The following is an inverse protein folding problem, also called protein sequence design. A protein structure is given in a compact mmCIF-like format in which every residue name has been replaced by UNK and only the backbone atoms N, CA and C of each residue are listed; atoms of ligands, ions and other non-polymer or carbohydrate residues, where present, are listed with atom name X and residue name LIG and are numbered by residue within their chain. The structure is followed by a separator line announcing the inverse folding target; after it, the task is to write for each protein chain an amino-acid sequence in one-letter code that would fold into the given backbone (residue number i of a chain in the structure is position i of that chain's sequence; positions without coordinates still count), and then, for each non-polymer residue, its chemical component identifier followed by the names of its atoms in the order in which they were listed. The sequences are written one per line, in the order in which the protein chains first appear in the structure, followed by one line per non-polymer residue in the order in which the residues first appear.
data_IF_092904307214
#
_entry.id   IF_092904307214
#
_cell.length_a   1.000
_cell.length_b   1.000
_cell.length_c   1.000
_cell.angle_alpha   90.00
_cell.angle_beta   90.00
_cell.angle_gamma   90.00
#
_symmetry.space_group_name_H-M   'P 1'
#
loop_
_entity.id
_entity.type
_entity.pdbx_description
1 polymer ?
#
# COMPACT_ATOMS: atom_id res chain seq x y z
N UNK A 1 -1.55 -13.19 -63.81
CA UNK A 1 -2.46 -12.58 -62.18
C UNK A 1 -2.15 -13.77 -60.78
N UNK A 2 -1.63 -14.45 -60.58
CA UNK A 2 -2.55 -16.03 -59.82
C UNK A 2 -1.63 -15.98 -58.95
N UNK A 3 -0.07 -15.57 -58.97
CA UNK A 3 0.74 -15.58 -57.98
C UNK A 3 0.51 -14.40 -56.90
N UNK A 4 -0.11 -13.23 -57.04
CA UNK A 4 -0.13 -12.19 -55.61
C UNK A 4 -1.38 -12.06 -55.27
N UNK A 5 -1.76 -12.96 -55.23
CA UNK A 5 -3.47 -13.28 -54.33
C UNK A 5 -3.06 -14.66 -53.16
N UNK A 6 -2.08 -15.53 -53.39
CA UNK A 6 -1.23 -16.11 -52.60
C UNK A 6 -0.28 -15.09 -51.64
N UNK A 7 0.35 -14.74 -52.00
CA UNK A 7 1.35 -13.62 -51.02
C UNK A 7 0.36 -13.36 -50.38
N UNK A 8 -0.59 -12.45 -50.62
CA UNK A 8 -1.64 -11.13 -49.86
C UNK A 8 -2.53 -12.22 -48.76
N UNK A 9 -2.67 -13.42 -48.49
CA UNK A 9 -2.77 -14.35 -47.95
C UNK A 9 -2.01 -15.33 -47.10
N UNK A 10 -0.93 -15.10 -47.47
CA UNK A 10 -0.03 -15.61 -46.59
C UNK A 10 0.46 -14.34 -45.56
N UNK A 11 0.91 -13.62 -45.97
CA UNK A 11 0.90 -12.05 -44.71
C UNK A 11 -0.62 -11.64 -44.04
N UNK A 12 -1.88 -12.04 -44.50
CA UNK A 12 -2.41 -12.02 -43.39
C UNK A 12 -3.07 -12.88 -42.37
N UNK A 13 -2.41 -13.99 -43.02
CA UNK A 13 -1.99 -15.65 -42.06
C UNK A 13 -0.75 -15.18 -41.10
N UNK A 14 0.31 -14.81 -42.01
CA UNK A 14 1.34 -14.24 -40.57
C UNK A 14 0.91 -12.93 -39.58
N UNK A 15 -0.34 -12.00 -40.05
CA UNK A 15 -0.30 -11.00 -39.03
C UNK A 15 -1.65 -11.57 -38.10
N UNK A 16 -2.23 -12.78 -38.20
CA UNK A 16 -2.79 -13.40 -37.24
C UNK A 16 -2.31 -13.99 -36.39
N UNK A 17 -0.75 -14.52 -36.92
CA UNK A 17 -0.03 -15.51 -36.04
C UNK A 17 1.05 -14.74 -34.99
N UNK A 18 1.11 -13.75 -35.27
CA UNK A 18 2.03 -12.74 -34.64
C UNK A 18 0.90 -11.82 -33.46
N UNK A 19 0.05 -11.64 -33.17
CA UNK A 19 -1.07 -11.39 -32.12
C UNK A 19 -1.20 -12.10 -30.50
N UNK A 20 -1.28 -12.43 -30.63
CA UNK A 20 -2.02 -13.95 -29.33
C UNK A 20 -0.51 -14.28 -28.52
N UNK A 21 0.56 -13.76 -28.11
CA UNK A 21 1.21 -14.07 -27.22
C UNK A 21 1.38 -12.74 -26.33
N UNK A 22 0.64 -13.32 -25.04
CA UNK A 22 0.19 -13.53 -24.77
C UNK A 22 0.94 -11.63 -23.59
N UNK A 23 0.24 -10.71 -24.13
CA UNK A 23 0.11 -9.76 -22.84
C UNK A 23 -0.45 -10.42 -21.25
N UNK A 24 -0.28 -11.35 -21.12
CA UNK A 24 0.08 -11.27 -19.66
C UNK A 24 1.36 -9.98 -18.98
N UNK A 25 0.46 -8.49 -18.93
CA UNK A 25 0.98 -7.61 -18.42
C UNK A 25 1.32 -8.53 -16.87
N UNK A 26 2.59 -8.38 -16.94
CA UNK A 26 3.11 -8.79 -15.87
C UNK A 26 2.44 -7.74 -14.27
N UNK A 27 1.53 -8.36 -13.61
CA UNK A 27 0.60 -7.68 -12.81
C UNK A 27 2.14 -7.15 -11.96
N UNK A 28 2.03 -6.03 -12.23
CA UNK A 28 3.30 -5.24 -11.18
C UNK A 28 2.87 -5.06 -9.75
N UNK A 29 3.38 -5.42 -8.80
CA UNK A 29 3.59 -5.33 -7.62
C UNK A 29 2.47 -4.20 -6.82
N UNK A 30 1.81 -4.51 -6.40
CA UNK A 30 0.73 -3.12 -5.86
C UNK A 30 1.36 -2.51 -4.99
N UNK A 31 1.79 -1.03 -4.84
CA UNK A 31 2.40 -0.22 -4.26
C UNK A 31 1.41 0.72 -3.16
N UNK A 32 -0.27 0.54 -3.39
CA UNK A 32 -1.13 0.77 -2.82
C UNK A 32 -1.53 -0.29 -1.41
N UNK A 33 -1.92 0.29 -0.51
CA UNK A 33 -2.74 -0.35 1.08
C UNK A 33 -3.20 0.79 1.20
N UNK A 34 -4.45 0.04 1.98
CA UNK A 34 -5.35 0.52 2.36
C UNK A 34 -5.67 -0.15 3.61
N UNK A 35 -5.30 -0.57 4.94
CA UNK A 35 -5.46 -1.07 5.78
C UNK A 35 -6.16 -0.29 7.37
N UNK A 36 -7.18 -0.41 7.62
CA UNK A 36 -7.55 0.01 8.63
C UNK A 36 -8.52 -0.44 9.35
N UNK A 37 -8.50 -0.23 11.22
CA UNK A 37 -9.35 -0.93 11.91
C UNK A 37 -10.76 -0.19 12.53
N UNK A 38 -11.88 -0.58 12.20
CA UNK A 38 -13.21 -0.05 11.75
C UNK A 38 -14.18 -0.93 13.38
N UNK A 39 -15.43 0.11 13.07
CA UNK A 39 -16.43 -0.73 14.11
C UNK A 39 -17.47 0.21 13.21
N UNK A 40 -17.94 -1.55 12.68
CA UNK A 40 -19.71 -0.65 12.27
C UNK A 40 -20.48 -1.00 13.05
N UNK A 41 -20.88 0.24 13.62
CA UNK A 41 -21.97 0.77 14.15
C UNK A 41 -23.48 -0.03 13.77
N UNK A 42 -24.92 0.12 15.04
CA UNK A 42 -25.74 -0.66 14.34
C UNK A 42 -26.52 -0.20 13.07
N UNK A 43 -27.33 -0.29 12.55
CA UNK A 43 -28.24 -0.67 11.31
C UNK A 43 -29.17 -0.81 11.55
N UNK A 44 -29.71 -1.12 10.55
CA UNK A 44 -31.08 -1.69 10.11
C UNK A 44 -31.37 -2.36 8.75
N UNK A 45 -32.18 -2.82 8.27
CA UNK A 45 -32.06 -4.10 6.98
C UNK A 45 -32.49 -3.24 5.86
N UNK A 46 -32.86 -1.99 6.46
CA UNK A 46 -33.93 -0.84 5.61
C UNK A 46 -33.26 0.69 5.90
N UNK A 47 -32.07 0.39 6.38
CA UNK A 47 -31.21 1.86 6.39
C UNK A 47 -29.94 1.35 6.85
N UNK A 48 -28.45 0.58 6.54
CA UNK A 48 -27.55 -0.13 6.65
C UNK A 48 -26.69 1.53 7.39
N UNK A 49 -26.06 0.88 8.45
CA UNK A 49 -24.92 2.01 9.21
C UNK A 49 -23.85 1.87 7.91
N UNK A 50 -23.85 2.87 7.31
CA UNK A 50 -22.96 2.31 5.67
C UNK A 50 -20.94 2.94 6.27
N UNK A 51 -20.41 3.00 5.72
CA UNK A 51 -19.03 3.36 5.64
C UNK A 51 -18.57 3.35 4.31
N UNK A 52 -17.65 4.01 3.68
CA UNK A 52 -17.12 4.23 2.01
C UNK A 52 -15.35 4.74 3.13
N UNK A 53 -15.13 4.03 1.96
CA UNK A 53 -13.27 4.11 2.08
C UNK A 53 -12.83 4.19 0.67
N UNK A 54 -12.36 5.76 -0.22
CA UNK A 54 -11.85 5.63 -1.41
C UNK A 54 -10.80 4.98 -1.81
N UNK A 55 -10.55 5.15 -2.67
CA UNK A 55 -8.73 4.53 -3.06
C UNK A 55 -8.91 4.80 -4.55
N UNK A 56 -7.60 4.95 -4.89
CA UNK A 56 -7.30 5.58 -6.52
C UNK A 56 -5.86 4.15 -7.04
N UNK A 57 -6.68 3.74 -8.17
CA UNK A 57 -6.01 2.57 -9.14
C UNK A 57 -5.24 4.15 -10.19
N UNK A 58 -4.00 3.46 -10.41
CA UNK A 58 -2.82 4.33 -11.02
C UNK A 58 -2.66 3.83 -12.35
N UNK A 59 -2.72 2.26 -11.80
CA UNK A 59 -2.35 1.34 -13.35
C UNK A 59 -3.30 0.31 -13.57
N UNK A 60 -3.17 -0.47 -14.45
CA UNK A 60 -3.86 -1.60 -14.93
C UNK A 60 -3.63 -3.00 -13.99
N UNK A 61 -4.19 -3.53 -13.34
CA UNK A 61 -3.96 -4.63 -12.36
C UNK A 61 -4.66 -5.31 -11.27
N UNK A 62 -4.52 -6.09 -10.31
CA UNK A 62 -5.16 -6.67 -8.87
C UNK A 62 -5.70 -5.97 -8.37
N UNK A 63 -6.86 -5.82 -7.73
CA UNK A 63 -7.58 -4.90 -6.40
C UNK A 63 -7.70 -6.52 -5.24
N UNK A 64 -7.24 -6.26 -4.79
CA UNK A 64 -7.54 -7.39 -3.50
C UNK A 64 -8.08 -6.70 -2.22
N UNK A 65 -9.20 -7.57 -1.76
CA UNK A 65 -10.30 -6.66 -0.65
C UNK A 65 -10.31 -8.17 0.39
N UNK A 66 -9.51 -7.49 1.69
CA UNK A 66 -9.92 -8.65 2.90
C UNK A 66 -10.57 -7.95 3.84
N UNK A 67 -11.59 -8.44 4.36
CA UNK A 67 -12.57 -8.08 5.41
C UNK A 67 -12.75 -8.78 6.21
N UNK A 68 -11.99 -8.83 7.62
CA UNK A 68 -12.19 -9.58 9.09
C UNK A 68 -12.78 -9.07 9.79
N UNK A 69 -13.80 -9.88 10.33
CA UNK A 69 -14.74 -9.47 11.80
C UNK A 69 -13.38 -10.35 13.02
N UNK A 70 -13.39 -8.66 13.64
CA UNK A 70 -12.20 -8.63 14.77
C UNK A 70 -13.26 -9.98 16.22
N UNK A 71 -12.91 -10.17 17.04
CA UNK A 71 -13.35 -10.57 18.08
C UNK A 71 -14.74 -11.58 17.98
N UNK A 72 -14.87 -12.30 16.73
CA UNK A 72 -15.98 -12.75 16.67
C UNK A 72 -16.90 -13.97 17.70
N UNK A 73 -18.08 -13.66 18.13
CA UNK A 73 -18.27 -14.09 19.08
C UNK A 73 -20.03 -14.95 18.24
N UNK A 74 -19.90 -16.48 17.64
CA UNK A 74 -20.82 -17.01 17.18
C UNK A 74 -22.45 -16.67 17.71
N UNK A 75 -22.49 -16.77 18.63
CA UNK A 75 -23.73 -16.77 19.99
C UNK A 75 -24.42 -15.57 19.12
N UNK A 76 -23.74 -14.15 18.77
CA UNK A 76 -24.36 -12.82 18.52
C UNK A 76 -24.52 -12.52 17.24
N UNK A 77 -24.22 -13.56 16.54
CA UNK A 77 -23.94 -13.41 14.80
C UNK A 77 -25.38 -14.44 14.32
N UNK A 78 -25.66 -15.17 15.19
CA UNK A 78 -26.93 -16.23 14.87
C UNK A 78 -28.38 -15.52 14.50
N UNK A 79 -28.64 -14.51 14.92
CA UNK A 79 -29.72 -13.95 14.69
C UNK A 79 -29.48 -13.01 13.89
N UNK A 80 -28.15 -12.59 13.49
CA UNK A 80 -28.42 -11.05 12.30
C UNK A 80 -27.58 -12.35 11.11
N UNK A 81 -29.12 -12.81 10.62
CA UNK A 81 -28.67 -13.23 8.94
C UNK A 81 -27.58 -12.40 8.28
N UNK A 82 -26.53 -12.29 8.14
CA UNK A 82 -25.34 -11.38 7.13
C UNK A 82 -25.44 -10.03 8.05
N UNK A 83 -24.58 -9.49 9.26
CA UNK A 83 -25.00 -8.47 9.58
C UNK A 83 -24.18 -7.32 8.27
N UNK A 84 -22.89 -7.85 8.18
CA UNK A 84 -21.74 -6.94 7.25
C UNK A 84 -22.22 -7.87 5.76
N UNK A 85 -21.83 -6.46 5.11
CA UNK A 85 -21.73 -6.53 3.63
C UNK A 85 -20.64 -6.03 3.04
N UNK A 86 -19.77 -6.21 2.06
CA UNK A 86 -19.13 -5.61 1.55
C UNK A 86 -18.84 -5.10 -0.07
N UNK A 87 -19.21 -4.37 -0.74
CA UNK A 87 -18.97 -3.76 -2.23
C UNK A 87 -17.54 -2.77 -2.41
N UNK A 88 -17.31 -3.32 -3.74
CA UNK A 88 -16.00 -2.73 -4.74
C UNK A 88 -17.14 -1.66 -5.72
N UNK A 89 -17.21 -0.59 -5.21
CA UNK A 89 -18.01 0.32 -6.51
C UNK A 89 -16.83 1.17 -7.66
N UNK A 90 -16.82 1.89 -8.36
CA UNK A 90 -16.51 3.13 -8.95
C UNK A 90 -17.26 4.30 -8.85
N UNK A 91 -16.85 5.74 -9.33
CA UNK A 91 -17.21 6.82 -8.94
C UNK A 91 -18.32 6.96 -9.83
N UNK A 92 -18.79 6.33 -10.77
CA UNK A 92 -19.82 5.92 -11.42
C UNK A 92 -20.79 6.17 -10.90
N UNK A 93 -21.06 5.23 -9.36
CA UNK A 93 -22.21 5.01 -8.18
C UNK A 93 -22.04 6.12 -7.63
N UNK A 94 -21.66 7.01 -7.29
CA UNK A 94 -22.03 8.28 -7.04
C UNK A 94 -22.95 9.16 -7.96
N UNK A 95 -22.97 9.13 -9.32
CA UNK A 95 -23.05 9.57 -9.93
C UNK A 95 -24.55 9.54 -11.00
N UNK A 96 -25.50 10.78 -10.55
CA UNK A 96 -26.56 10.52 -11.32
C UNK A 96 -26.48 10.13 -12.87
N UNK A 97 -25.77 11.04 -13.60
CA UNK A 97 -25.39 10.18 -14.77
C UNK A 97 -25.12 9.10 -15.44
N UNK A 98 -23.84 8.47 -13.69
CA UNK A 98 -23.53 7.48 -14.17
C UNK A 98 -22.11 7.55 -15.25
N UNK A 99 -21.98 8.84 -14.91
CA UNK A 99 -20.32 9.20 -15.90
C UNK A 99 -19.14 8.88 -14.58
N UNK A 100 -17.83 8.85 -15.23
CA UNK A 100 -17.03 8.75 -14.40
C UNK A 100 -16.63 10.60 -13.92
N UNK A 101 -16.29 10.37 -12.26
CA UNK A 101 -16.14 11.48 -11.85
C UNK A 101 -14.94 12.13 -12.03
N UNK A 102 -14.91 13.35 -12.01
CA UNK A 102 -13.59 14.00 -12.53
C UNK A 102 -12.61 14.63 -11.03
N UNK A 103 -11.63 14.49 -10.72
CA UNK A 103 -10.62 14.56 -9.98
C UNK A 103 -11.21 15.33 -8.59
N UNK A 104 -11.59 16.80 -9.10
CA UNK A 104 -12.05 17.71 -7.85
C UNK A 104 -13.70 17.05 -7.34
N UNK A 105 -14.11 16.41 -8.20
CA UNK A 105 -15.61 15.54 -7.60
C UNK A 105 -15.25 14.87 -6.64
N UNK A 106 -14.60 13.83 -6.73
CA UNK A 106 -13.65 12.71 -6.15
C UNK A 106 -13.22 13.05 -4.75
N UNK A 107 -12.14 13.75 -5.10
CA UNK A 107 -11.69 14.70 -3.79
C UNK A 107 -12.82 15.36 -2.78
N UNK A 108 -13.48 15.93 -3.40
CA UNK A 108 -15.03 16.44 -2.55
C UNK A 108 -15.66 15.28 -1.98
N UNK A 109 -15.96 14.35 -2.44
CA UNK A 109 -16.64 12.93 -1.86
C UNK A 109 -15.63 12.82 -1.14
N UNK A 110 -14.30 12.31 -1.02
CA UNK A 110 -12.87 12.13 0.04
C UNK A 110 -13.13 12.63 0.95
N UNK A 111 -13.56 14.24 1.01
CA UNK A 111 -12.81 14.97 2.26
C UNK A 111 -14.69 14.88 2.93
N UNK A 112 -15.77 15.04 2.00
CA UNK A 112 -17.08 14.88 2.97
C UNK A 112 -17.11 13.36 3.74
N UNK A 113 -16.43 12.13 3.36
CA UNK A 113 -16.37 10.90 3.76
C UNK A 113 -15.41 11.22 5.04
N UNK A 114 -14.52 11.60 4.84
CA UNK A 114 -13.36 11.41 5.76
C UNK A 114 -14.12 12.41 6.63
N UNK A 115 -14.78 13.61 6.19
CA UNK A 115 -15.30 14.30 8.16
C UNK A 115 -16.79 13.70 8.84
N UNK A 116 -17.28 13.03 8.00
CA UNK A 116 -18.29 11.93 8.46
C UNK A 116 -17.64 10.29 8.90
N UNK A 117 -16.89 10.10 8.70
CA UNK A 117 -16.02 8.90 9.26
C UNK A 117 -15.56 8.69 10.97
N UNK A 118 -15.12 9.79 11.57
CA UNK A 118 -14.56 10.06 12.26
C UNK A 118 -15.65 9.96 13.97
N UNK A 119 -17.08 10.45 13.50
CA UNK A 119 -18.20 11.17 14.27
C UNK A 119 -19.54 10.43 13.73
N UNK A 120 -19.96 10.07 15.15
CA UNK A 120 -21.79 9.79 14.73
C UNK A 120 -22.67 9.50 13.56
N UNK A 121 -23.51 9.06 13.60
CA UNK A 121 -24.66 8.91 13.34
C UNK A 121 -25.64 9.85 12.03
N UNK A 122 -24.53 10.65 11.60
CA UNK A 122 -25.15 11.55 11.33
C UNK A 122 -24.53 11.60 9.66
N UNK A 123 -24.75 10.54 9.18
CA UNK A 123 -25.14 11.08 7.81
C UNK A 123 -25.56 11.98 7.10
N UNK A 124 -24.93 12.91 6.41
CA UNK A 124 -25.58 14.01 6.26
C UNK A 124 -26.82 14.05 4.80
N UNK A 125 -27.71 14.87 4.53
CA UNK A 125 -28.64 14.21 3.37
C UNK A 125 -28.04 13.57 2.20
N UNK A 126 -26.88 14.63 1.91
CA UNK A 126 -26.41 13.99 0.84
C UNK A 126 -25.66 12.38 0.72
N UNK A 127 -24.94 11.72 1.73
CA UNK A 127 -24.51 10.61 2.16
C UNK A 127 -25.92 9.70 2.62
N UNK A 128 -26.93 10.13 3.15
CA UNK A 128 -28.18 9.25 3.40
C UNK A 128 -29.33 9.92 1.67
N UNK A 129 -28.97 10.56 0.98
CA UNK A 129 -29.90 10.08 -0.88
C UNK A 129 -28.88 8.82 -1.61
N UNK A 130 -27.34 8.91 -1.10
CA UNK A 130 -26.89 7.79 -1.77
C UNK A 130 -26.84 6.99 -1.14
N UNK A 131 -27.06 6.69 0.16
CA UNK A 131 -27.04 5.19 0.97
C UNK A 131 -29.16 5.15 0.16
N UNK A 132 -29.80 5.56 0.16
CA UNK A 132 -31.30 4.86 -0.33
C UNK A 132 -31.23 5.13 -1.75
N UNK A 133 -30.36 5.40 -2.66
CA UNK A 133 -30.29 5.26 -4.01
C UNK A 133 -29.01 3.36 -3.94
N UNK A 134 -28.36 3.29 -3.63
CA UNK A 134 -27.73 2.00 -2.98
C UNK A 134 -28.36 0.57 -2.66
N UNK A 135 -29.53 1.46 -1.66
CA UNK A 135 -31.04 0.59 -1.20
C UNK A 135 -31.37 0.21 -2.19
N UNK A 136 -32.35 1.56 -2.80
CA UNK A 136 -32.93 1.04 -4.23
C UNK A 136 -32.35 -0.11 -5.09
N UNK A 137 -31.40 -0.16 -5.56
CA UNK A 137 -30.25 -0.36 -6.04
C UNK A 137 -30.40 -2.15 -5.93
N UNK A 138 -29.76 -2.35 -4.48
CA UNK A 138 -29.29 -3.66 -3.91
C UNK A 138 -30.83 -4.53 -3.44
N UNK A 139 -31.59 -3.83 -3.12
CA UNK A 139 -32.84 -4.07 -3.02
C UNK A 139 -34.10 -4.56 -4.55
N UNK A 140 -33.76 -3.70 -5.26
CA UNK A 140 -34.13 -4.76 -6.60
C UNK A 140 -33.29 -5.28 -7.23
N UNK A 141 -31.74 -5.86 -7.30
CA UNK A 141 -31.02 -6.82 -7.16
C UNK A 141 -31.31 -8.11 -6.81
N UNK A 142 -31.86 -8.41 -5.13
CA UNK A 142 -31.65 -8.59 -4.09
C UNK A 142 -33.52 -9.20 -3.70
N UNK A 143 -34.07 -8.74 -4.09
CA UNK A 143 -35.68 -8.42 -4.23
C UNK A 143 -36.48 -9.97 -4.25
N UNK A 144 -36.46 -11.17 -3.35
CA UNK A 144 -37.78 -12.26 -2.92
C UNK A 144 -38.86 -11.82 -4.78
N UNK A 145 -38.50 -13.34 -5.53
CA UNK A 145 -39.41 -13.19 -6.49
C UNK A 145 -39.02 -12.99 -7.85
N UNK A 146 -38.24 -12.44 -8.27
CA UNK A 146 -38.02 -11.58 -9.91
C UNK A 146 -36.30 -12.24 -9.85
N UNK A 147 -36.27 -13.05 -11.15
CA UNK A 147 -34.73 -13.43 -12.03
C UNK A 147 -34.05 -11.98 -11.81
N UNK A 148 -32.71 -12.61 -11.10
CA UNK A 148 -31.48 -12.07 -10.54
C UNK A 148 -31.26 -11.32 -12.05
N UNK A 149 -31.37 -9.60 -11.62
CA UNK A 149 -30.80 -8.23 -12.85
C UNK A 149 -29.24 -8.30 -12.70
N UNK A 150 -28.88 -8.42 -13.99
CA UNK A 150 -27.05 -8.04 -13.83
C UNK A 150 -26.71 -6.90 -12.89
N UNK A 151 -25.60 -7.78 -12.26
CA UNK A 151 -24.85 -6.11 -11.78
C UNK A 151 -24.73 -4.84 -12.29
N UNK A 152 -25.57 -3.67 -11.87
CA UNK A 152 -25.05 -2.23 -12.86
C UNK A 152 -23.21 -2.48 -12.83
N UNK A 153 -22.71 -1.62 -14.01
CA UNK A 153 -21.64 -2.18 -14.65
C UNK A 153 -20.48 -1.27 -13.41
N UNK A 154 -21.11 -0.66 -12.81
CA UNK A 154 -20.18 0.25 -11.41
C UNK A 154 -20.23 -0.68 -10.58
N UNK A 155 -20.48 -1.76 -9.88
CA UNK A 155 -20.68 -2.68 -9.03
C UNK A 155 -19.67 -4.16 -9.77
N UNK A 156 -18.40 -4.12 -8.54
CA UNK A 156 -17.04 -5.10 -9.82
C UNK A 156 -17.11 -6.06 -8.51
N UNK A 157 -17.59 -6.32 -7.10
CA UNK A 157 -17.40 -7.24 -6.07
C UNK A 157 -18.64 -7.42 -5.14
N UNK A 158 -19.09 -7.80 -4.95
CA UNK A 158 -20.30 -7.95 -3.67
C UNK A 158 -19.99 -9.73 -2.96
N UNK A 159 -20.24 -8.79 -1.28
CA UNK A 159 -20.40 -9.82 -0.68
C UNK A 159 -21.40 -9.79 0.29
N UNK A 160 -22.05 -10.46 0.79
CA UNK A 160 -23.03 -10.51 1.65
C UNK A 160 -22.87 -12.36 3.01
N UNK A 161 -22.01 -13.00 2.43
CA UNK A 161 -21.29 -13.97 3.02
C UNK A 161 -20.16 -13.53 4.08
N UNK A 162 -20.72 -14.37 5.25
CA UNK A 162 -19.73 -15.09 6.18
C UNK A 162 -19.67 -16.09 5.89
N UNK A 163 -18.77 -16.71 5.06
CA UNK A 163 -17.94 -18.49 5.09
C UNK A 163 -17.17 -18.58 6.37
N UNK A 164 -18.25 -19.76 6.64
CA UNK A 164 -17.57 -21.21 7.32
C UNK A 164 -17.11 -22.12 7.19
N UNK A 165 -16.20 -22.90 7.46
CA UNK A 165 -15.72 -24.37 7.42
C UNK A 165 -14.48 -24.14 8.26
N UNK A 166 -14.52 -24.36 9.49
CA UNK A 166 -13.23 -24.83 10.09
C UNK A 166 -11.99 -24.25 10.16
N UNK A 167 -11.80 -22.65 10.39
CA UNK A 167 -10.81 -22.27 10.74
C UNK A 167 -10.41 -21.90 12.05
N UNK A 168 -9.18 -22.74 12.59
CA UNK A 168 -8.89 -22.68 13.75
C UNK A 168 -8.72 -21.73 14.85
N UNK A 169 -8.95 -20.19 14.11
CA UNK A 169 -8.64 -18.98 15.31
C UNK A 169 -10.05 -18.32 14.61
N UNK A 170 -10.35 -18.17 15.89
CA UNK A 170 -11.66 -16.99 15.95
C UNK A 170 -12.01 -15.93 14.95
N UNK A 171 -11.36 -16.18 13.81
CA UNK A 171 -11.05 -15.02 12.65
C UNK A 171 -12.04 -15.53 11.57
N UNK A 172 -13.09 -14.52 11.48
CA UNK A 172 -14.00 -14.60 10.38
C UNK A 172 -14.10 -13.40 9.23
N UNK A 173 -13.64 -14.33 8.36
CA UNK A 173 -13.20 -13.27 6.95
C UNK A 173 -14.92 -13.13 6.30
N UNK A 174 -15.58 -11.57 6.14
CA UNK A 174 -16.73 -11.28 5.37
C UNK A 174 -16.50 -11.48 4.06
N UNK A 175 -15.25 -11.97 3.57
CA UNK A 175 -14.57 -12.28 2.67
C UNK A 175 -13.25 -11.67 1.86
N UNK A 176 -12.19 -12.77 0.87
CA UNK A 176 -11.53 -12.26 0.50
C UNK A 176 -11.66 -12.10 -1.01
N UNK A 177 -12.03 -11.26 -1.70
CA UNK A 177 -12.19 -11.10 -2.95
C UNK A 177 -11.12 -10.51 -3.75
N UNK A 178 -11.07 -10.56 -5.30
CA UNK A 178 -10.16 -9.83 -6.00
C UNK A 178 -10.84 -9.37 -7.18
N UNK A 179 -10.56 -8.31 -7.66
CA UNK A 179 -11.30 -7.60 -8.53
C UNK A 179 -9.69 -7.21 -9.83
N UNK A 180 -9.97 -7.66 -10.83
CA UNK A 180 -8.72 -7.36 -12.10
C UNK A 180 -9.21 -6.45 -13.23
N UNK A 181 -8.68 -4.97 -12.61
CA UNK A 181 -8.49 -3.78 -13.70
C UNK A 181 -7.88 -3.57 -14.95
N UNK A 182 -8.44 -3.81 -16.35
CA UNK A 182 -7.32 -3.42 -17.05
C UNK A 182 -7.62 -2.49 -17.92
N UNK A 183 -6.52 -1.74 -18.50
CA UNK A 183 -6.82 -0.17 -19.43
C UNK A 183 -7.85 0.08 -19.67
N UNK A 184 -8.53 -0.76 -20.55
CA UNK A 184 -9.90 -0.38 -20.71
C UNK A 184 -10.99 0.33 -19.92
N UNK A 185 -11.01 -0.34 -18.57
CA UNK A 185 -11.72 0.14 -17.43
C UNK A 185 -11.00 0.96 -16.51
N UNK A 186 -10.11 0.60 -16.12
CA UNK A 186 -8.93 2.28 -16.16
C UNK A 186 -9.54 3.32 -16.54
N UNK A 187 -9.43 3.78 -17.59
CA UNK A 187 -9.66 4.71 -18.88
C UNK A 187 -11.08 5.12 -18.20
N UNK A 188 -12.01 4.24 -18.10
CA UNK A 188 -13.33 4.23 -18.02
C UNK A 188 -14.18 4.68 -16.64
N UNK A 189 -13.28 4.10 -15.47
CA UNK A 189 -13.11 4.82 -14.49
C UNK A 189 -13.05 5.87 -13.59
N UNK A 190 -11.82 6.08 -14.64
CA UNK A 190 -10.57 6.88 -14.22
C UNK A 190 -9.72 6.63 -12.81
N UNK A 191 -9.75 5.41 -12.30
CA UNK A 191 -8.77 4.88 -10.95
C UNK A 191 -9.81 5.38 -9.92
N UNK A 192 -11.08 5.57 -10.13
CA UNK A 192 -11.50 6.16 -8.83
C UNK A 192 -12.40 5.00 -8.54
N UNK A 193 -11.88 4.30 -7.37
CA UNK A 193 -13.09 2.64 -6.58
C UNK A 193 -13.28 3.84 -4.99
N UNK A 194 -14.66 2.87 -5.28
CA UNK A 194 -14.93 2.92 -3.22
C UNK A 194 -14.98 1.66 -2.82
N UNK A 195 -14.61 0.82 -1.48
CA UNK A 195 -14.94 -0.54 -0.63
C UNK A 195 -16.07 0.60 0.31
N UNK A 196 -17.55 -0.19 0.07
CA UNK A 196 -18.32 -0.19 0.69
C UNK A 196 -18.67 -0.86 1.83
N UNK A 197 -18.84 -0.67 2.91
CA UNK A 197 -19.39 -1.27 4.47
C UNK A 197 -20.38 -1.27 4.76
N UNK A 198 -21.14 -2.17 4.83
CA UNK A 198 -22.64 -2.34 5.45
C UNK A 198 -22.97 -3.10 6.45
N UNK A 199 -23.60 -2.16 7.68
CA UNK A 199 -23.98 -3.10 8.52
C UNK A 199 -25.16 -2.88 8.80
N UNK A 200 -26.29 -4.28 8.38
CA UNK A 200 -27.55 -4.06 8.66
C UNK A 200 -28.23 -4.82 10.02
N UNK A 201 -27.44 -4.92 11.44
CA UNK A 201 -27.75 -5.20 12.26
C UNK A 201 -28.62 -4.32 13.21
N UNK A 202 -29.48 -4.57 13.95
CA UNK A 202 -30.15 -3.50 15.09
C UNK A 202 -29.04 -3.81 15.62
N UNK A 203 -28.74 -4.61 16.61
CA UNK A 203 -28.21 -5.26 18.14
C UNK A 203 -26.80 -5.43 17.79
N UNK A 204 -26.04 -5.31 16.79
CA UNK A 204 -24.18 -6.08 16.70
C UNK A 204 -23.29 -4.59 16.14
N UNK A 205 -22.65 -4.60 16.74
CA UNK A 205 -21.48 -3.49 16.40
C UNK A 205 -20.19 -4.18 16.00
N UNK A 206 -19.82 -4.55 14.58
CA UNK A 206 -18.69 -5.69 14.59
C UNK A 206 -17.55 -4.46 14.52
N UNK A 207 -16.69 -4.91 15.45
CA UNK A 207 -15.24 -4.93 14.80
C UNK A 207 -14.43 -5.55 13.61
N UNK A 208 -13.94 -4.70 12.76
CA UNK A 208 -13.82 -5.05 11.35
C UNK A 208 -11.99 -4.39 11.15
N UNK A 209 -11.37 -5.42 10.22
CA UNK A 209 -10.19 -5.18 9.95
C UNK A 209 -10.22 -5.30 8.45
N UNK A 210 -10.45 -3.85 7.58
CA UNK A 210 -10.54 -3.80 6.51
C UNK A 210 -8.96 -3.51 5.79
N UNK A 211 -8.45 -5.01 4.83
CA UNK A 211 -7.34 -4.49 3.71
C UNK A 211 -7.88 -4.42 2.31
N UNK A 212 -7.38 -3.23 1.88
CA UNK A 212 -7.17 -3.17 0.33
C UNK A 212 -6.04 -2.96 -0.42
N UNK A 213 -5.70 -4.13 -1.21
CA UNK A 213 -4.16 -3.87 -1.47
C UNK A 213 -4.89 -3.97 -2.97
N UNK A 214 -3.85 -2.52 -3.46
CA UNK A 214 -4.10 -1.71 -5.36
C UNK A 214 -2.83 -1.45 -6.17
N UNK A 215 -3.57 -1.75 -7.39
CA UNK A 215 -2.21 -0.89 -7.97
C UNK A 215 -2.15 0.66 -8.13
N UNK A 216 -1.96 1.39 -6.96
CA UNK A 216 -1.56 2.88 -7.32
C UNK A 216 -0.73 2.96 -5.91
N UNK A 217 -0.41 4.44 -5.70
CA UNK A 217 0.27 4.85 -4.85
C UNK A 217 0.01 4.97 -3.36
N UNK A 218 -1.57 5.04 -2.74
CA UNK A 218 -2.12 5.68 -1.60
C UNK A 218 -1.56 4.68 -0.82
N UNK A 219 -1.15 4.98 0.46
CA UNK A 219 -0.56 4.17 1.43
C UNK A 219 -1.66 5.04 2.72
N UNK A 220 -2.60 4.29 3.46
CA UNK A 220 -3.64 4.85 4.34
C UNK A 220 -3.51 3.75 5.59
N UNK A 221 -2.55 3.16 6.50
CA UNK A 221 -2.58 1.90 7.26
C UNK A 221 -2.84 2.43 8.33
N UNK A 222 -4.05 2.21 9.27
CA UNK A 222 -3.88 2.41 10.55
C UNK A 222 -2.28 2.06 11.49
N UNK A 223 -2.16 2.76 12.44
CA UNK A 223 -0.94 3.14 13.29
C UNK A 223 -0.91 1.83 13.70
N UNK A 224 -1.74 1.00 14.08
CA UNK A 224 -1.70 0.02 15.07
C UNK A 224 -1.26 -1.62 14.05
N UNK A 225 -1.71 -1.04 13.04
CA UNK A 225 -2.03 -2.45 11.54
C UNK A 225 -0.61 -1.71 10.75
N UNK A 226 0.33 -0.70 11.04
CA UNK A 226 1.42 -0.15 10.02
C UNK A 226 2.36 -1.39 10.34
N UNK A 227 2.90 -1.95 9.38
CA UNK A 227 3.95 -3.23 9.25
C UNK A 227 5.33 -2.48 10.37
N UNK A 228 6.06 -3.63 10.55
CA UNK A 228 7.13 -2.85 11.53
C UNK A 228 7.70 -2.36 10.22
N UNK A 229 8.57 -1.34 10.87
CA UNK A 229 9.59 -0.25 10.08
C UNK A 229 10.59 -0.10 10.72
N UNK A 230 11.95 -0.87 9.47
CA UNK A 230 13.21 -1.26 9.84
C UNK A 230 13.85 -0.67 8.88
N UNK A 231 15.03 0.28 9.75
CA UNK A 231 15.85 0.89 8.76
C UNK A 231 17.15 0.60 9.53
N UNK A 232 17.39 -0.07 8.53
CA UNK A 232 19.47 -0.21 9.11
C UNK A 232 20.14 -0.15 8.86
N UNK A 233 21.58 0.26 8.86
CA UNK A 233 22.46 0.35 8.19
C UNK A 233 23.08 -1.42 7.64
N UNK A 234 23.07 -0.97 6.48
CA UNK A 234 23.65 -2.57 5.72
C UNK A 234 24.73 -2.89 5.66
N UNK A 235 25.57 -1.92 5.35
CA UNK A 235 27.14 -1.70 5.03
C UNK A 235 28.07 -0.64 5.52
N UNK A 236 28.89 -0.19 5.51
CA UNK A 236 30.06 0.94 5.81
C UNK A 236 31.73 0.21 4.83
N UNK A 237 31.50 0.94 3.61
CA UNK A 237 33.09 0.43 2.70
C UNK A 237 33.70 1.75 3.15
N UNK A 238 34.90 1.91 3.24
CA UNK A 238 36.16 2.90 2.93
C UNK A 238 36.13 2.79 1.20
N UNK A 239 36.56 3.33 0.57
CA UNK A 239 37.10 3.38 -0.74
C UNK A 239 38.23 4.59 -0.98
N UNK A 240 39.26 4.92 -0.85
CA UNK A 240 40.24 5.86 -1.23
C UNK A 240 40.19 6.28 0.66
N UNK A 241 39.54 7.89 0.75
CA UNK A 241 39.67 8.56 1.81
C UNK A 241 38.08 8.90 1.57
N UNK A 242 37.04 7.84 1.40
CA UNK A 242 35.96 8.42 1.19
C UNK A 242 34.82 6.81 1.94
N UNK A 243 33.97 7.54 2.67
CA UNK A 243 33.45 6.57 3.63
C UNK A 243 32.03 6.09 2.78
N UNK A 244 31.52 5.26 2.27
CA UNK A 244 30.46 5.22 2.02
C UNK A 244 29.23 4.26 2.70
N UNK A 245 28.31 4.78 3.03
CA UNK A 245 27.75 4.17 4.32
C UNK A 245 26.39 3.71 3.26
N UNK A 246 25.61 2.56 3.42
CA UNK A 246 24.64 1.73 2.69
C UNK A 246 23.25 1.55 3.93
N UNK A 247 22.33 2.38 3.43
CA UNK A 247 21.09 2.20 4.90
C UNK A 247 20.07 1.58 3.68
N UNK A 248 19.41 0.56 4.33
CA UNK A 248 18.39 -0.35 4.07
C UNK A 248 16.76 -0.10 4.71
N UNK A 249 15.72 -0.10 4.34
CA UNK A 249 14.07 -0.37 4.61
C UNK A 249 14.44 -2.25 4.99
N UNK A 250 14.62 -3.02 6.15
CA UNK A 250 14.61 -4.18 6.07
C UNK A 250 13.08 -4.30 6.26
N UNK A 251 12.38 -3.19 6.97
CA UNK A 251 11.01 -3.42 7.70
C UNK A 251 10.16 -4.11 6.35
N UNK A 252 8.90 -4.45 6.81
CA UNK A 252 7.74 -4.61 6.03
C UNK A 252 7.31 -3.24 5.45
N UNK A 253 7.13 -2.04 6.83
CA UNK A 253 6.60 -0.98 6.02
C UNK A 253 6.93 0.22 5.41
N UNK A 254 6.77 0.62 4.85
CA UNK A 254 6.63 2.38 4.03
C UNK A 254 6.92 3.30 4.88
N UNK A 255 8.26 3.81 4.39
CA UNK A 255 8.08 5.38 5.57
C UNK A 255 7.43 6.01 5.03
N UNK A 256 6.70 6.82 5.91
CA UNK A 256 5.43 8.04 5.72
C UNK A 256 6.62 9.17 5.60
N UNK A 257 6.10 10.37 4.69
CA UNK A 257 6.80 11.25 3.75
C UNK A 257 7.34 12.57 4.82
N UNK A 258 6.67 12.46 5.84
CA UNK A 258 6.81 14.14 6.84
C UNK A 258 8.26 13.46 7.79
N UNK A 259 8.58 11.95 7.80
CA UNK A 259 9.55 11.93 7.83
C UNK A 259 10.89 12.56 7.01
N UNK A 260 10.56 12.91 5.98
CA UNK A 260 11.65 13.72 4.90
C UNK A 260 11.78 15.01 5.36
N UNK A 261 10.76 15.61 6.04
CA UNK A 261 10.27 16.68 5.65
C UNK A 261 10.55 17.52 7.63
N UNK A 262 10.56 16.06 8.31
CA UNK A 262 11.56 16.58 10.11
C UNK A 262 12.75 17.60 9.98
N UNK A 263 12.55 18.38 10.69
CA UNK A 263 13.84 19.04 11.44
C UNK A 263 14.62 19.23 12.57
N UNK A 264 15.88 19.63 12.99
CA UNK A 264 16.09 19.37 14.42
C UNK A 264 16.28 18.63 15.02
N UNK A 265 15.83 18.44 16.20
CA UNK A 265 16.25 16.86 17.14
C UNK A 265 15.05 15.66 17.09
N UNK A 266 13.97 15.89 15.83
CA UNK A 266 13.23 14.85 15.73
C UNK A 266 13.32 15.00 14.19
N UNK A 267 14.70 15.23 13.46
CA UNK A 267 14.95 14.83 12.42
C UNK A 267 15.43 13.82 12.22
N UNK A 268 14.94 12.45 10.83
CA UNK A 268 16.03 11.42 10.75
C UNK A 268 17.39 11.91 10.25
N UNK A 269 18.41 11.82 10.69
CA UNK A 269 19.40 11.50 10.34
C UNK A 269 20.49 10.23 10.53
N UNK A 270 21.49 10.20 9.60
CA UNK A 270 22.68 9.46 9.43
C UNK A 270 23.74 9.95 9.69
N UNK A 271 24.21 9.47 11.24
CA UNK A 271 25.49 10.57 11.43
C UNK A 271 26.78 9.19 11.83
N UNK A 272 28.12 10.03 11.55
CA UNK A 272 29.23 8.92 11.73
C UNK A 272 30.68 9.62 12.71
N UNK A 273 30.36 8.35 13.22
CA UNK A 273 31.99 8.86 14.35
C UNK A 273 33.17 8.27 14.01
N UNK A 274 33.95 8.44 14.07
CA UNK A 274 35.25 8.41 14.22
C UNK A 274 36.25 8.64 15.20
N UNK A 275 36.93 7.05 15.41
CA UNK A 275 37.33 6.83 16.86
C UNK A 275 36.46 7.13 17.88
N UNK A 276 35.71 7.14 17.88
CA UNK A 276 34.52 7.59 19.06
C UNK A 276 34.27 8.91 18.62
N UNK A 277 34.82 10.20 18.29
CA UNK A 277 34.42 11.58 17.89
C UNK A 277 33.14 12.17 16.59
N UNK A 278 32.07 12.81 17.04
CA UNK A 278 31.10 12.66 15.63
C UNK A 278 32.26 13.59 14.53
N UNK A 279 32.12 12.82 13.39
CA UNK A 279 32.50 13.67 12.38
C UNK A 279 31.71 14.60 11.42
N UNK A 280 30.21 14.27 11.44
CA UNK A 280 29.58 14.60 10.46
C UNK A 280 28.13 13.69 10.44
N UNK A 281 27.49 14.22 9.67
CA UNK A 281 25.69 13.30 9.26
C UNK A 281 25.20 14.12 8.33
N UNK A 282 24.42 13.77 7.92
CA UNK A 282 23.07 13.86 6.85
C UNK A 282 21.59 13.38 7.39
N UNK A 283 20.70 14.56 6.81
CA UNK A 283 19.59 14.46 7.02
C UNK A 283 18.70 13.28 6.36
N UNK A 284 17.47 12.60 6.59
CA UNK A 284 17.04 11.57 5.66
C UNK A 284 16.71 12.36 4.18
N UNK A 285 16.46 13.83 3.53
CA UNK A 285 16.11 14.05 2.62
C UNK A 285 17.83 13.98 1.91
N UNK A 286 18.99 14.06 2.84
CA UNK A 286 19.90 14.48 1.93
C UNK A 286 20.64 12.88 1.75
N UNK A 287 20.37 12.15 2.76
CA UNK A 287 20.72 10.20 2.09
C UNK A 287 20.11 10.07 1.19
N UNK A 288 18.74 10.29 1.01
CA UNK A 288 17.60 9.57 0.17
C UNK A 288 16.75 10.80 -0.44
N UNK A 289 17.47 11.72 -1.13
CA UNK A 289 16.60 12.72 -2.31
C UNK A 289 15.34 11.78 -3.11
N UNK A 290 15.80 10.73 -3.39
CA UNK A 290 14.65 10.04 -4.34
C UNK A 290 13.41 9.49 -3.36
N UNK A 291 13.64 9.42 -2.46
CA UNK A 291 12.80 8.57 -1.47
C UNK A 291 12.67 7.17 -1.50
N UNK A 292 13.98 6.55 -2.04
CA UNK A 292 13.68 4.91 -2.12
C UNK A 292 13.70 4.19 -1.06
N UNK A 293 14.49 4.35 0.34
CA UNK A 293 14.23 3.81 1.13
C UNK A 293 12.58 3.97 1.99
N UNK A 294 11.09 4.93 1.05
CA UNK A 294 10.03 4.77 1.75
C UNK A 294 9.57 3.31 1.23
N UNK A 295 9.83 2.74 0.38
CA UNK A 295 9.94 1.21 -0.12
C UNK A 295 10.06 -0.02 0.32
N UNK A 296 9.82 -0.47 1.20
CA UNK A 296 10.41 -2.00 1.46
C UNK A 296 11.56 -2.59 0.94
N UNK A 297 12.68 -3.10 1.53
CA UNK A 297 13.88 -3.88 0.85
C UNK A 297 14.64 -2.95 0.28
N UNK A 298 14.37 -1.43 -0.37
CA UNK A 298 15.17 -0.47 -1.17
C UNK A 298 16.18 -0.56 0.22
N UNK A 299 17.22 0.34 -0.88
CA UNK A 299 18.73 0.88 -0.03
C UNK A 299 18.83 1.72 -0.96
N UNK A 300 20.08 2.84 -0.21
CA UNK A 300 20.38 4.22 -0.62
C UNK A 300 21.91 4.01 0.00
N UNK A 301 22.40 4.92 -0.76
CA UNK A 301 24.08 5.11 0.17
C UNK A 301 24.23 6.18 -0.26
N UNK A 302 25.31 7.03 1.37
CA UNK A 302 25.96 7.86 0.86
C UNK A 302 27.24 8.37 1.37
N UNK A 303 27.34 8.85 0.80
CA UNK A 303 29.53 9.15 0.74
C UNK A 303 29.71 10.23 1.38
N UNK A 304 30.58 10.29 2.56
CA UNK A 304 31.37 11.51 3.21
C UNK A 304 32.84 11.49 2.50
N UNK A 305 33.06 13.06 1.91
CA UNK A 305 33.60 12.63 0.75
C UNK A 305 35.27 13.47 1.22
N UNK A 306 35.44 14.01 2.59
CA UNK A 306 36.97 14.56 3.13
C UNK A 306 36.96 14.04 4.68
N UNK A 307 36.69 12.55 4.95
CA UNK A 307 37.82 11.79 6.01
C UNK A 307 38.81 10.91 5.41
N UNK A 308 39.73 11.17 5.57
CA UNK A 308 41.13 11.17 5.57
C UNK A 308 41.78 10.14 6.19
N UNK A 309 41.98 8.51 6.12
CA UNK A 309 41.94 7.36 6.66
C UNK A 309 43.24 7.08 6.66
N UNK A 310 44.59 7.53 7.34
CA UNK A 310 45.68 7.49 7.34
C UNK A 310 46.17 6.14 8.56
N UNK A 311 45.42 5.72 9.32
CA UNK A 311 45.63 4.73 10.13
C UNK A 311 44.63 3.91 10.32
N UNK A 312 44.73 3.43 11.27
CA UNK A 312 43.77 2.18 12.03
C UNK A 312 42.62 2.73 12.49
N UNK A 313 40.99 2.78 11.78
CA UNK A 313 40.37 3.79 12.22
C UNK A 313 39.20 3.07 12.52
N UNK A 314 38.76 3.39 13.47
CA UNK A 314 37.18 3.00 13.76
C UNK A 314 35.84 3.72 13.56
N UNK A 315 35.37 3.13 12.65
CA UNK A 315 33.87 3.97 11.52
C UNK A 315 32.79 3.05 12.52
N UNK A 316 31.90 4.33 13.25
CA UNK A 316 30.74 4.18 13.61
C UNK A 316 29.86 4.95 13.02
N UNK A 317 29.22 4.61 11.92
CA UNK A 317 27.51 4.75 11.78
C UNK A 317 26.72 4.46 12.22
N UNK A 318 25.83 5.37 12.86
CA UNK A 318 24.31 5.63 13.60
C UNK A 318 22.82 6.26 12.37
N UNK A 319 22.02 5.54 12.72
CA UNK A 319 20.65 6.39 12.54
C UNK A 319 20.18 6.84 13.03
N UNK A 320 20.04 8.01 13.73
CA UNK A 320 19.49 8.80 14.89
C UNK A 320 18.11 9.01 14.35
N UNK A 321 16.90 8.21 14.62
CA UNK A 321 16.04 8.11 14.53
C UNK A 321 14.62 8.84 15.04
N UNK A 322 13.60 9.41 14.33
CA UNK A 322 12.14 10.47 15.77
C UNK A 322 12.19 9.37 16.51
N UNK A 323 11.26 9.26 17.25
CA UNK A 323 9.87 9.04 18.19
C UNK A 323 9.19 8.20 17.29
N UNK A 324 9.39 7.18 16.63
CA UNK A 324 8.65 5.97 15.67
C UNK A 324 9.02 4.66 15.96
N UNK A 325 8.15 3.68 16.08
CA UNK A 325 8.46 2.13 16.39
C UNK A 325 9.05 1.85 15.54
N UNK A 326 10.48 2.07 15.45
CA UNK A 326 11.26 0.96 15.19
C UNK A 326 11.71 -0.84 15.47
N UNK A 327 11.60 -1.63 14.37
CA UNK A 327 11.63 -2.83 14.93
C UNK A 327 12.39 -3.60 15.04
N UNK A 328 13.71 -2.57 14.49
CA UNK A 328 15.30 -3.42 15.15
C UNK A 328 16.09 -2.74 15.38
N UNK A 329 16.04 -2.01 16.43
CA UNK A 329 17.18 -0.83 16.62
C UNK A 329 18.34 -1.12 16.61
N UNK A 330 18.85 -2.62 16.85
CA UNK A 330 20.06 -3.00 17.12
C UNK A 330 20.93 -2.90 15.73
N UNK A 331 19.82 -2.58 14.34
CA UNK A 331 20.51 -2.74 12.99
C UNK A 331 21.10 -1.05 12.80
N UNK A 332 20.64 -0.21 13.90
CA UNK A 332 20.51 1.46 13.59
C UNK A 332 22.18 1.89 14.13
N UNK A 333 22.78 1.12 14.11
CA UNK A 333 23.96 1.55 14.21
C UNK A 333 25.25 0.01 13.92
N UNK A 334 26.10 0.62 13.20
CA UNK A 334 27.37 -0.27 12.53
C UNK A 334 28.59 -0.03 13.06
N UNK A 335 29.65 -0.74 13.05
CA UNK A 335 30.90 -0.25 13.68
C UNK A 335 31.79 -1.20 12.65
N UNK A 336 32.67 -0.62 12.33
CA UNK A 336 33.51 -1.29 11.08
C UNK A 336 35.09 -0.30 11.83
N UNK A 337 36.10 -1.73 11.62
CA UNK A 337 37.57 -1.19 12.10
C UNK A 337 38.24 -1.12 10.68
N UNK A 338 38.53 -0.19 9.64
CA UNK A 338 39.65 -0.43 8.46
C UNK A 338 41.16 -0.15 9.33
N UNK A 339 41.63 -1.21 9.25
CA UNK A 339 42.91 -0.86 8.82
C UNK A 339 43.71 -0.60 7.92
N UNK A 340 45.16 0.35 7.84
CA UNK A 340 45.52 0.77 6.99
C UNK A 340 46.53 0.41 6.73
N UNK A 341 46.81 -0.82 6.05
CA UNK A 341 48.09 -1.45 5.04
C UNK A 341 49.27 -0.77 5.05
N UNK A 342 50.16 -0.82 6.11
CA UNK A 342 51.52 -0.23 6.26
C UNK A 342 51.84 -0.90 4.99
N UNK A 343 52.54 0.23 3.99
CA UNK A 343 53.19 -0.32 2.76
C UNK A 343 54.51 -1.02 3.20
N UNK A 344 54.96 -2.26 2.97
CA UNK A 344 55.60 -3.11 3.89
C UNK A 344 56.79 -2.51 3.57
N UNK A 345 57.57 -2.35 4.66
CA UNK A 345 59.15 -1.23 4.32
C UNK A 345 59.43 -2.51 3.33
N UNK A 346 59.49 -2.60 2.23
CA UNK A 346 60.70 -2.91 1.03
C UNK A 346 61.82 -2.49 1.41
N UNK A 347 62.69 -3.17 2.21
CA UNK A 347 64.03 -3.32 2.89
C UNK A 347 64.78 -2.79 1.46
N UNK A 348 65.76 -1.98 1.22
CA UNK A 348 66.37 -1.41 0.13
C UNK A 348 67.46 -3.18 -0.07
N UNK A 349 67.17 -3.43 -1.51
CA UNK A 349 68.13 -4.35 -1.79
C UNK A 349 69.98 -4.35 -1.49
N UNK A 350 70.65 -4.39 -0.46
CA UNK A 350 71.84 -3.97 -0.83
C UNK A 350 72.55 -4.95 -1.75
N UNK A 351 72.57 -4.10 -2.88
CA UNK A 351 73.51 -4.33 -4.12
C UNK A 351 75.01 -4.43 -3.16
N UNK A 352 75.63 -5.90 -2.76
CA UNK A 352 76.53 -5.87 -2.68
C UNK A 352 77.95 -6.09 -4.05
N UNK A 353 78.77 -5.45 -3.87
CA UNK A 353 79.41 -4.69 -5.45
C UNK A 353 80.54 -6.07 -5.07
#
# INVERSE_FOLDING_TARGET
MYKMSQVIKMLLAFAVAIGSTNLYAAIEKNEGLLHQDLVLYNGKKDDPYTMFYPFEVTKPGRVNIEVKVNNYKPERFRDANRPVRMMLVDSRFFSAEKKPMNQSQFQKIVNDINQYNPAEYIAGDQIRGITRALKKTLDGLMGKKRKPKPLPGYIHVYSNTVRFANTPDNQVTVGRRHYDIDAVELSLTKGMYFVVLENVSRSLTPEIELKVDFPGDQYAVADNLMPPRDLGIRMIRLSDDKVHVQVRNNGEGRLSDDLYERRGKDAFALNIKVNGKNWGGVTLKGLDPERALKTPGRRVGYTFDKLKIDKTTEITATLKMPKFKDANRRNNSKTVTFEVDKPSAQMPIMQVR
#
